data_IF_146326329079
#
_entry.id   IF_146326329079
#
_cell.length_a   1.000
_cell.length_b   1.000
_cell.length_c   1.000
_cell.angle_alpha   90.00
_cell.angle_beta   90.00
_cell.angle_gamma   90.00
#
_symmetry.space_group_name_H-M   'P 1'
#
loop_
_entity.id
_entity.type
_entity.pdbx_description
1 polymer ?
#
# COMPACT_ATOMS: atom_id res chain seq x y z
N UNK A 1 -2.37 -59.53 48.98
CA UNK A 1 -3.09 -58.80 48.34
C UNK A 1 -2.91 -57.75 48.14
N UNK A 2 -2.11 -57.08 47.02
CA UNK A 2 -1.31 -55.86 47.07
C UNK A 2 -1.84 -55.05 45.96
N UNK A 3 -2.76 -53.91 46.04
CA UNK A 3 -3.18 -53.57 45.06
C UNK A 3 -2.25 -52.51 44.40
N UNK A 4 -1.78 -52.81 42.58
CA UNK A 4 -0.88 -51.58 42.05
C UNK A 4 -1.66 -50.50 41.98
N UNK A 5 -0.75 -49.67 42.07
CA UNK A 5 -0.53 -47.92 42.08
C UNK A 5 -1.08 -47.54 40.70
N UNK A 6 -2.17 -47.64 39.99
CA UNK A 6 -1.89 -47.51 38.28
C UNK A 6 -1.13 -46.01 38.58
N UNK A 7 -0.09 -45.81 37.98
CA UNK A 7 0.40 -44.20 37.15
C UNK A 7 -0.54 -43.62 36.72
N UNK A 8 -0.79 -42.71 36.66
CA UNK A 8 -1.90 -41.65 35.92
C UNK A 8 -1.01 -41.52 34.63
N UNK A 9 -0.94 -41.80 33.31
CA UNK A 9 -0.84 -41.26 32.36
C UNK A 9 -1.28 -39.53 32.20
N UNK A 10 -0.57 -39.01 31.96
CA UNK A 10 -0.37 -37.35 31.85
C UNK A 10 -1.26 -37.21 30.27
N UNK A 11 -2.56 -36.70 31.08
CA UNK A 11 -3.16 -36.32 29.87
C UNK A 11 -3.50 -35.86 28.61
N UNK A 12 -3.57 -35.94 27.64
CA UNK A 12 -3.71 -35.76 26.11
C UNK A 12 -4.24 -34.40 25.86
N UNK A 13 -3.33 -33.70 27.05
CA UNK A 13 -3.13 -32.13 26.87
C UNK A 13 -1.53 -31.76 26.66
N UNK A 14 -1.69 -30.93 25.54
CA UNK A 14 0.12 -31.26 24.17
C UNK A 14 1.19 -31.10 25.72
N UNK A 15 2.61 -31.65 25.29
CA UNK A 15 3.62 -31.15 26.04
C UNK A 15 3.71 -29.82 26.42
N UNK A 16 4.14 -29.05 27.36
CA UNK A 16 4.39 -28.20 28.11
C UNK A 16 4.98 -27.31 27.31
N UNK A 17 5.97 -27.51 26.66
CA UNK A 17 6.91 -27.06 25.74
C UNK A 17 5.94 -26.07 24.48
N UNK A 18 4.70 -27.36 23.72
CA UNK A 18 4.45 -27.08 22.82
C UNK A 18 3.41 -26.33 23.24
N UNK A 19 2.67 -25.83 24.43
CA UNK A 19 1.53 -25.13 24.83
C UNK A 19 2.73 -23.91 24.69
N UNK A 20 3.94 -23.56 26.04
CA UNK A 20 4.66 -22.26 25.80
C UNK A 20 4.84 -21.91 24.10
N UNK A 21 5.00 -22.22 23.10
CA UNK A 21 5.50 -22.00 21.61
C UNK A 21 4.29 -22.02 21.22
N UNK A 22 2.89 -22.49 21.34
CA UNK A 22 1.74 -21.89 21.17
C UNK A 22 1.31 -20.66 21.32
N UNK A 23 1.29 -20.42 22.87
CA UNK A 23 1.19 -19.16 23.72
C UNK A 23 2.24 -18.33 22.99
N UNK A 24 3.69 -18.07 23.10
CA UNK A 24 4.98 -17.09 22.21
C UNK A 24 4.14 -16.59 21.27
N UNK A 25 3.89 -17.99 20.05
CA UNK A 25 3.43 -17.65 19.05
C UNK A 25 1.99 -16.49 18.69
N UNK A 26 1.29 -16.97 19.63
CA UNK A 26 -0.01 -16.35 19.72
C UNK A 26 0.31 -15.17 20.11
N UNK A 27 0.82 -14.61 21.33
CA UNK A 27 1.29 -13.37 22.12
C UNK A 27 2.26 -12.71 20.54
N UNK A 28 2.87 -13.12 19.96
CA UNK A 28 3.88 -12.74 18.88
C UNK A 28 2.73 -12.00 18.27
N UNK A 29 2.38 -12.93 17.30
CA UNK A 29 1.07 -12.89 16.24
C UNK A 29 0.37 -11.70 16.64
N UNK A 30 0.26 -11.69 18.29
CA UNK A 30 -0.85 -10.72 18.30
C UNK A 30 -0.57 -9.16 18.56
N UNK A 31 0.67 -8.89 19.23
CA UNK A 31 2.16 -7.92 19.29
C UNK A 31 1.81 -7.69 17.65
N UNK A 32 2.48 -8.29 16.92
CA UNK A 32 1.85 -8.02 14.98
C UNK A 32 1.13 -7.40 14.76
N UNK A 33 -0.21 -8.16 14.84
CA UNK A 33 -1.48 -8.32 14.24
C UNK A 33 -1.83 -6.91 15.09
N UNK A 34 -1.54 -6.34 16.08
CA UNK A 34 -2.50 -5.46 17.07
C UNK A 34 -1.78 -4.13 16.67
N UNK A 35 -0.43 -4.39 16.33
CA UNK A 35 0.31 -3.27 15.86
C UNK A 35 -0.05 -2.86 14.38
N UNK A 36 -0.76 -3.33 13.74
CA UNK A 36 -1.21 -3.18 12.61
C UNK A 36 -2.30 -2.80 12.72
N UNK A 37 -3.06 -3.41 13.58
CA UNK A 37 -4.60 -3.52 13.50
C UNK A 37 -5.02 -2.52 14.79
N UNK A 38 -4.10 -1.56 15.65
CA UNK A 38 -4.38 -0.76 16.66
C UNK A 38 -5.31 0.52 15.70
N UNK A 39 -6.77 0.29 15.58
CA UNK A 39 -7.70 1.12 15.87
C UNK A 39 -7.29 0.54 17.41
N UNK A 40 -6.13 1.50 18.11
CA UNK A 40 -6.56 2.31 19.37
C UNK A 40 -7.97 2.73 19.52
N UNK A 41 -8.93 2.32 19.91
CA UNK A 41 -10.48 2.42 19.90
C UNK A 41 -10.82 3.97 19.44
N UNK A 42 -10.79 4.10 18.60
CA UNK A 42 -10.74 5.36 18.17
C UNK A 42 -11.91 5.96 18.72
N UNK A 43 -12.24 7.20 19.24
CA UNK A 43 -13.48 8.05 20.12
C UNK A 43 -14.00 8.11 18.30
N UNK A 44 -15.55 7.98 18.71
CA UNK A 44 -16.36 8.35 18.15
C UNK A 44 -16.11 9.16 17.05
N UNK A 45 -15.61 10.54 17.35
CA UNK A 45 -15.44 11.88 16.39
C UNK A 45 -14.38 11.95 15.38
N UNK A 46 -13.03 11.02 15.91
CA UNK A 46 -12.03 10.31 15.14
C UNK A 46 -12.23 9.66 13.93
N UNK A 47 -13.13 8.43 14.65
CA UNK A 47 -13.96 7.43 13.80
C UNK A 47 -14.71 8.01 12.74
N UNK A 48 -15.67 9.14 12.88
CA UNK A 48 -16.49 9.71 12.29
C UNK A 48 -15.44 10.48 11.16
N UNK A 49 -14.19 11.23 11.70
CA UNK A 49 -13.47 12.21 10.90
C UNK A 49 -12.67 11.34 9.96
N UNK A 50 -11.77 9.90 10.19
CA UNK A 50 -11.10 9.19 9.66
C UNK A 50 -11.92 8.77 8.03
N UNK A 51 -13.52 8.22 8.60
CA UNK A 51 -14.98 7.87 7.61
C UNK A 51 -14.71 8.93 6.54
N UNK A 52 -14.97 10.06 6.85
CA UNK A 52 -14.78 11.30 6.27
C UNK A 52 -14.02 11.61 5.25
N UNK A 53 -12.74 11.75 5.41
CA UNK A 53 -11.46 11.73 5.13
C UNK A 53 -11.45 10.38 4.16
N UNK A 54 -11.43 9.25 4.46
CA UNK A 54 -11.57 8.18 3.44
C UNK A 54 -12.42 8.52 2.10
N UNK A 55 -13.72 8.72 2.65
CA UNK A 55 -14.74 8.98 2.10
C UNK A 55 -14.66 10.45 0.56
N UNK A 56 -13.83 11.40 1.50
CA UNK A 56 -13.50 12.31 0.59
C UNK A 56 -12.06 11.94 -0.28
N UNK A 57 -11.35 11.11 -0.18
CA UNK A 57 -9.95 10.33 -1.19
C UNK A 57 -10.78 9.96 -2.02
N UNK A 58 -11.79 9.35 -1.54
CA UNK A 58 -12.24 8.62 -3.17
C UNK A 58 -13.64 8.93 -4.08
N UNK A 59 -14.32 10.49 -3.53
CA UNK A 59 -14.97 10.42 -4.07
C UNK A 59 -14.41 11.87 -4.88
N UNK A 60 -13.49 12.43 -4.31
CA UNK A 60 -12.88 13.61 -4.65
C UNK A 60 -13.75 14.85 -4.05
N UNK A 61 -13.15 16.19 -4.49
CA UNK A 61 -13.70 17.11 -4.37
C UNK A 61 -15.35 17.91 -4.52
N UNK A 62 -16.12 18.87 -4.98
CA UNK A 62 -17.56 18.96 -4.37
C UNK A 62 -17.65 18.45 -5.91
N UNK A 63 -17.53 18.46 -6.96
CA UNK A 63 -17.90 18.23 -8.05
C UNK A 63 -17.42 16.86 -8.76
N UNK A 64 -17.03 16.07 -8.00
CA UNK A 64 -16.49 14.93 -8.20
C UNK A 64 -15.10 15.03 -8.94
N UNK A 65 -14.46 16.24 -8.92
CA UNK A 65 -13.45 16.27 -8.99
C UNK A 65 -12.06 15.50 -8.48
N UNK A 66 -10.96 15.12 -8.99
CA UNK A 66 -9.65 14.80 -7.94
C UNK A 66 -9.52 15.71 -7.32
N UNK A 67 -9.02 15.52 -5.48
CA UNK A 67 -8.97 16.73 -4.89
C UNK A 67 -7.42 17.39 -5.23
N UNK A 68 -7.11 18.20 -4.65
CA UNK A 68 -5.92 18.99 -5.00
C UNK A 68 -4.84 18.22 -4.13
N UNK A 69 -3.66 18.42 -4.80
CA UNK A 69 -2.19 17.75 -4.35
C UNK A 69 -1.90 17.75 -2.76
N UNK A 70 -2.23 19.35 -2.01
CA UNK A 70 -2.23 19.67 -1.04
C UNK A 70 -3.41 19.29 0.13
N UNK A 71 -4.55 18.72 -0.33
CA UNK A 71 -5.85 18.42 0.09
C UNK A 71 -5.60 17.02 0.06
N UNK A 72 -5.32 16.09 -0.42
CA UNK A 72 -4.52 14.43 -0.87
C UNK A 72 -3.38 14.73 0.74
N UNK A 73 -2.38 15.55 0.73
CA UNK A 73 -1.35 15.11 1.65
C UNK A 73 -1.93 15.50 3.09
N UNK A 74 -2.77 16.45 3.28
CA UNK A 74 -3.19 16.88 4.44
C UNK A 74 -4.28 15.62 4.96
N UNK A 75 -4.63 14.84 4.04
CA UNK A 75 -6.24 13.81 4.39
C UNK A 75 -4.81 12.69 4.58
N UNK A 76 -4.26 12.48 3.66
CA UNK A 76 -3.26 11.16 4.05
C UNK A 76 -2.63 11.82 5.07
N UNK A 77 -2.09 12.22 5.65
CA UNK A 77 -1.34 12.66 6.70
C UNK A 77 -2.26 12.82 7.75
N UNK A 78 -3.33 12.87 7.99
CA UNK A 78 -4.27 13.06 9.10
C UNK A 78 -4.58 11.62 9.51
N UNK A 79 -5.16 10.82 8.02
CA UNK A 79 -5.09 9.24 8.48
C UNK A 79 -3.92 8.06 8.75
N UNK A 80 -3.24 8.92 8.00
CA UNK A 80 -1.66 8.08 8.89
C UNK A 80 -1.68 8.18 10.20
N UNK A 81 -1.33 9.44 10.49
CA UNK A 81 -1.82 9.84 12.11
C UNK A 81 -2.94 9.01 12.91
N UNK A 82 -3.88 8.48 12.12
CA UNK A 82 -5.19 7.94 12.96
C UNK A 82 -4.83 6.68 13.15
N UNK A 83 -4.03 6.31 12.43
CA UNK A 83 -3.40 4.53 12.62
C UNK A 83 -3.80 4.13 11.04
N UNK A 84 -4.02 4.75 10.28
CA UNK A 84 -4.22 4.04 9.09
C UNK A 84 -3.01 3.65 8.44
N UNK A 85 -2.68 2.72 7.33
CA UNK A 85 -1.79 1.82 6.74
C UNK A 85 -1.73 2.81 5.05
N UNK A 86 -0.85 3.09 4.21
CA UNK A 86 -0.77 3.27 2.88
C UNK A 86 -1.36 2.39 1.86
N UNK A 87 -1.51 1.25 2.77
CA UNK A 87 -1.91 -0.18 1.81
C UNK A 87 -3.62 -0.07 2.13
N UNK A 88 -3.76 0.24 2.95
CA UNK A 88 -5.27 0.39 3.14
C UNK A 88 -6.08 1.72 2.29
N UNK A 89 -4.81 3.00 2.24
CA UNK A 89 -5.19 3.87 1.73
C UNK A 89 -5.21 3.81 -0.07
N UNK A 90 -4.34 3.21 -0.36
CA UNK A 90 -3.97 3.01 -1.93
C UNK A 90 -5.30 1.73 -2.16
N UNK A 91 -5.77 1.14 -1.69
CA UNK A 91 -6.62 0.27 -1.73
C UNK A 91 -8.04 0.66 -2.24
N UNK A 92 -8.43 2.06 -1.01
CA UNK A 92 -9.66 2.66 -1.86
C UNK A 92 -9.35 3.38 -3.63
N UNK A 93 -8.55 3.52 -3.60
CA UNK A 93 -7.87 4.04 -4.95
C UNK A 93 -8.60 5.36 -5.32
N UNK A 94 -7.61 6.21 -4.55
CA UNK A 94 -8.15 7.36 -4.64
C UNK A 94 -8.03 8.10 -5.80
N UNK A 95 -9.27 9.35 -5.72
CA UNK A 95 -8.81 10.01 -7.25
C UNK A 95 -7.47 10.96 -6.83
N UNK A 96 -6.43 10.72 -7.50
CA UNK A 96 -5.78 11.74 -7.05
C UNK A 96 -5.42 12.61 -8.40
N UNK A 97 -4.94 14.07 -8.23
CA UNK A 97 -4.46 14.69 -9.38
C UNK A 97 -3.47 14.32 -10.27
N UNK A 98 -3.56 14.45 -11.30
CA UNK A 98 -2.26 14.19 -12.33
C UNK A 98 -0.88 14.77 -11.65
N UNK A 99 -0.12 13.79 -11.99
CA UNK A 99 1.45 14.06 -11.71
C UNK A 99 2.34 15.04 -12.61
N UNK A 100 2.56 16.45 -12.31
CA UNK A 100 3.48 16.62 -13.58
C UNK A 100 4.35 16.00 -13.60
N UNK A 101 5.59 16.19 -14.67
CA UNK A 101 6.91 15.28 -14.71
C UNK A 101 7.83 16.13 -13.44
N UNK A 102 8.71 15.32 -13.11
CA UNK A 102 9.47 15.98 -11.60
C UNK A 102 10.84 16.59 -12.70
N UNK A 103 10.48 17.78 -12.60
CA UNK A 103 11.81 18.55 -12.77
C UNK A 103 12.37 19.31 -11.64
N UNK A 104 13.02 20.09 -11.95
CA UNK A 104 14.59 20.87 -10.49
C UNK A 104 13.16 21.92 -10.12
N UNK A 105 12.31 22.68 -10.49
CA UNK A 105 11.68 23.65 -10.37
C UNK A 105 10.42 22.79 -9.76
N UNK A 106 9.36 21.71 -10.05
CA UNK A 106 8.70 20.80 -8.93
C UNK A 106 9.34 20.64 -8.03
N UNK A 107 10.70 19.71 -8.05
CA UNK A 107 11.30 19.49 -6.95
C UNK A 107 11.87 20.22 -5.85
N UNK A 108 12.03 21.78 -6.17
CA UNK A 108 12.04 22.51 -5.33
C UNK A 108 10.62 22.90 -4.17
N UNK A 109 9.54 23.27 -5.34
CA UNK A 109 8.02 23.75 -5.29
C UNK A 109 7.72 22.39 -3.98
N UNK A 110 8.24 20.98 -3.99
CA UNK A 110 7.91 19.86 -3.24
C UNK A 110 8.66 20.02 -1.94
N UNK A 111 9.88 20.08 -1.98
CA UNK A 111 10.50 20.16 -0.42
C UNK A 111 10.12 21.35 0.38
N UNK A 112 9.83 22.49 -0.11
CA UNK A 112 9.25 23.81 0.35
C UNK A 112 7.88 23.79 1.27
N UNK A 113 7.25 22.32 0.14
CA UNK A 113 5.89 22.10 0.80
C UNK A 113 6.32 21.03 1.78
N UNK A 114 7.10 20.73 1.87
CA UNK A 114 7.70 19.65 2.75
C UNK A 114 8.21 20.15 4.25
N UNK A 115 8.57 21.06 3.85
CA UNK A 115 9.82 21.70 5.12
C UNK A 115 8.42 23.06 5.69
N UNK A 116 7.52 23.71 4.64
CA UNK A 116 6.78 24.07 5.34
C UNK A 116 5.63 23.27 6.32
N UNK A 117 4.93 22.13 5.67
CA UNK A 117 3.88 21.59 6.05
C UNK A 117 4.56 20.81 7.43
N UNK A 118 5.71 20.20 7.09
CA UNK A 118 5.87 18.98 7.83
C UNK A 118 5.39 17.40 7.69
N UNK A 119 4.54 17.40 6.49
CA UNK A 119 3.58 16.05 5.81
C UNK A 119 4.94 14.37 6.20
N UNK A 120 3.69 13.46 6.78
CA UNK A 120 4.50 12.48 6.61
C UNK A 120 4.78 11.77 5.48
N UNK A 121 5.95 11.69 5.13
CA UNK A 121 7.04 11.45 4.01
C UNK A 121 5.94 10.34 3.06
N UNK A 122 5.58 9.27 4.32
CA UNK A 122 4.60 8.37 3.65
C UNK A 122 3.33 8.89 2.70
N UNK A 123 2.89 9.94 3.22
CA UNK A 123 2.02 10.81 2.12
C UNK A 123 2.25 11.01 1.04
N UNK A 124 3.04 11.80 0.48
CA UNK A 124 3.79 11.68 -0.72
C UNK A 124 3.94 10.66 -1.43
N UNK A 125 4.35 9.29 -1.04
CA UNK A 125 3.78 7.95 -1.65
C UNK A 125 2.66 7.94 -2.20
N UNK A 126 1.54 8.55 -1.69
CA UNK A 126 0.24 8.14 -2.00
C UNK A 126 0.10 9.22 -3.76
N UNK A 127 0.72 10.55 -3.44
CA UNK A 127 1.07 11.12 -4.82
C UNK A 127 2.01 10.85 -5.53
N UNK A 128 2.44 9.35 -5.27
CA UNK A 128 3.45 9.18 -6.02
C UNK A 128 4.95 9.62 -6.39
N UNK A 129 5.00 10.57 -5.01
CA UNK A 129 6.66 11.18 -5.02
C UNK A 129 7.17 10.43 -3.75
N UNK A 130 8.83 10.32 -4.26
CA UNK A 130 9.62 9.48 -3.41
C UNK A 130 10.48 10.99 -3.06
N UNK A 131 10.42 11.47 -2.22
CA UNK A 131 11.34 12.56 -1.10
C UNK A 131 12.95 12.24 -1.40
N UNK A 132 13.13 10.91 -0.90
CA UNK A 132 14.89 10.58 -0.82
C UNK A 132 14.76 10.76 -2.53
N UNK A 133 14.49 10.66 -3.71
CA UNK A 133 14.76 10.53 -5.21
C UNK A 133 14.58 11.46 -5.87
N UNK A 134 14.24 13.06 -5.32
CA UNK A 134 14.20 14.14 -5.61
C UNK A 134 15.25 14.95 -6.17
N UNK A 135 15.43 15.15 -7.84
CA UNK A 135 16.70 15.99 -7.86
C UNK A 135 17.34 16.92 -6.99
N UNK A 136 18.59 16.44 -6.84
CA UNK A 136 19.05 17.75 -6.10
C UNK A 136 19.58 19.26 -6.54
N UNK A 137 18.77 20.34 -5.59
CA UNK A 137 18.92 21.88 -6.14
C UNK A 137 20.30 22.04 -6.29
N UNK A 138 20.29 22.82 -7.56
CA UNK A 138 21.37 23.70 -8.43
C UNK A 138 22.30 22.18 -9.10
N UNK A 139 21.68 21.36 -10.00
CA UNK A 139 22.52 20.32 -10.66
C UNK A 139 21.31 20.73 -12.00
N UNK A 140 22.10 21.17 -12.57
CA UNK A 140 21.48 21.54 -13.86
C UNK A 140 21.33 20.30 -14.64
N UNK A 141 20.34 20.38 -15.09
CA UNK A 141 19.95 18.81 -15.74
C UNK A 141 20.48 18.76 -17.73
N UNK A 142 21.81 18.45 -17.54
CA UNK A 142 22.62 18.27 -18.77
C UNK A 142 21.67 17.23 -18.85
N UNK A 143 20.66 16.89 -19.55
CA UNK A 143 19.75 15.96 -20.51
C UNK A 143 20.73 14.78 -20.72
N UNK A 144 20.78 13.74 -20.22
CA UNK A 144 21.42 12.30 -20.43
C UNK A 144 20.27 11.44 -20.47
N UNK A 145 19.41 11.75 -20.73
CA UNK A 145 18.06 9.97 -20.94
C UNK A 145 18.76 9.21 -21.92
N UNK A 146 20.14 8.25 -21.36
CA UNK A 146 20.72 7.33 -21.93
C UNK A 146 19.27 5.88 -21.93
N UNK A 147 18.32 6.08 -22.97
CA UNK A 147 17.36 5.25 -22.64
C UNK A 147 17.77 3.56 -22.96
N UNK A 148 17.63 2.75 -22.47
CA UNK A 148 17.90 1.14 -22.48
C UNK A 148 17.16 0.55 -23.45
N UNK A 149 17.99 -0.20 -24.51
CA UNK A 149 17.63 -0.57 -25.71
C UNK A 149 16.66 -1.65 -25.56
N UNK A 150 15.46 -1.26 -25.99
CA UNK A 150 13.82 -2.25 -25.78
C UNK A 150 14.53 -3.44 -26.68
N UNK A 151 14.45 -4.51 -26.32
CA UNK A 151 13.89 -5.87 -27.03
C UNK A 151 13.07 -5.89 -27.81
N UNK A 152 13.82 -5.98 -29.12
CA UNK A 152 12.73 -6.39 -30.44
C UNK A 152 11.76 -7.82 -30.12
N UNK A 153 10.59 -7.23 -29.75
CA UNK A 153 9.85 -8.24 -30.13
C UNK A 153 9.99 -8.92 -31.76
N UNK A 154 10.39 -10.05 -31.67
CA UNK A 154 10.59 -10.52 -32.84
C UNK A 154 8.70 -11.32 -33.43
N UNK A 155 8.56 -10.60 -34.70
CA UNK A 155 7.32 -10.81 -35.28
C UNK A 155 6.96 -12.34 -35.78
N UNK A 156 6.10 -12.77 -34.95
CA UNK A 156 5.90 -14.09 -35.48
C UNK A 156 5.30 -13.84 -36.91
N UNK A 157 5.57 -14.33 -37.69
CA UNK A 157 4.98 -14.23 -38.89
C UNK A 157 3.77 -15.72 -38.84
N UNK A 158 2.58 -15.53 -38.94
CA UNK A 158 1.84 -16.15 -39.15
C UNK A 158 1.21 -16.64 -40.43
N UNK A 159 2.12 -17.09 -41.18
CA UNK A 159 1.55 -17.71 -43.01
C UNK A 159 0.33 -18.04 -42.71
N UNK A 160 -0.28 -18.15 -43.89
CA UNK A 160 -1.59 -18.62 -44.18
C UNK A 160 -1.13 -19.59 -44.86
N UNK A 161 -1.55 -20.66 -45.15
CA UNK A 161 -1.84 -21.60 -46.03
C UNK A 161 -3.11 -22.38 -45.65
N UNK A 162 -3.71 -23.82 -46.40
CA UNK A 162 -4.90 -23.48 -46.54
C UNK A 162 -5.52 -25.00 -46.52
N UNK A 163 -6.52 -25.87 -46.05
CA UNK A 163 -7.44 -26.99 -46.06
C UNK A 163 -8.93 -27.10 -46.46
N UNK A 164 -8.70 -26.99 -47.79
CA UNK A 164 -10.22 -27.22 -48.39
C UNK A 164 -10.42 -28.63 -47.80
N UNK A 165 -11.47 -29.07 -47.24
CA UNK A 165 -12.18 -30.34 -47.36
C UNK A 165 -13.71 -30.64 -46.73
N UNK A 166 -14.51 -30.72 -47.38
CA UNK A 166 -15.93 -31.40 -47.75
C UNK A 166 -16.80 -31.66 -46.27
N UNK A 167 -17.98 -31.30 -46.97
CA UNK A 167 -19.62 -31.40 -46.61
C UNK A 167 -20.23 -32.38 -46.04
N UNK A 168 -21.16 -31.90 -45.39
CA UNK A 168 -22.43 -32.51 -45.52
C UNK A 168 -23.15 -31.88 -44.52
N UNK A 169 -24.77 -31.57 -44.32
CA UNK A 169 -25.48 -31.67 -44.31
C UNK A 169 -26.79 -30.79 -45.16
N UNK A 170 -27.80 -31.34 -44.95
CA UNK A 170 -29.39 -31.32 -45.76
C UNK A 170 -29.69 -31.13 -46.97
#
# INVERSE_FOLDING_TARGET
MARAKKTTETTRRGHPEAIAKRRAARALNRLFSEAGAATAQLDGRSLKRKQRLMKELVEGGEDGQPLKALEVLSHAHELLSLGETLVSLRKLKPKLPPMPPIDETTAAVIRDTQANYSFDTRAWKLLRVDLDRLPAPGTKAEAEAEAPPRPRRKARAKKKAPSKTRRRSA
#
